data_IF_936542948955
#
_entry.id   IF_936542948955
#
_cell.length_a   1.000
_cell.length_b   1.000
_cell.length_c   1.000
_cell.angle_alpha   90.00
_cell.angle_beta   90.00
_cell.angle_gamma   90.00
#
_symmetry.space_group_name_H-M   'P 1'
#
loop_
_entity.id
_entity.type
_entity.pdbx_description
1 polymer ?
#
# COMPACT_ATOMS: atom_id res chain seq x y z
N UNK A 1 -8.05 -9.72 35.03
CA UNK A 1 -7.65 -8.48 34.18
C UNK A 1 -6.23 -9.39 33.39
N UNK A 2 -6.36 -9.48 32.25
CA UNK A 2 -5.48 -10.38 31.89
C UNK A 2 -5.17 -9.28 30.60
N UNK A 3 -3.80 -9.06 31.15
CA UNK A 3 -2.86 -8.54 29.76
C UNK A 3 -2.51 -9.15 29.21
N UNK A 4 -3.26 -9.11 27.90
CA UNK A 4 -2.92 -9.91 26.82
C UNK A 4 -2.10 -8.73 25.61
N UNK A 5 -0.46 -9.14 26.39
CA UNK A 5 0.14 -8.00 25.30
C UNK A 5 0.76 -9.12 23.75
N UNK A 6 0.19 -9.83 23.55
CA UNK A 6 0.62 -10.29 22.29
C UNK A 6 -0.27 -10.16 21.53
N UNK A 7 -1.67 -10.04 21.55
CA UNK A 7 -2.79 -9.57 20.40
C UNK A 7 -2.53 -8.68 19.69
N UNK A 8 -1.88 -7.61 20.24
CA UNK A 8 -2.10 -6.26 19.65
C UNK A 8 -0.57 -5.93 18.57
N UNK A 9 0.05 -6.76 18.42
CA UNK A 9 0.87 -6.84 17.63
C UNK A 9 0.85 -7.62 16.30
N UNK A 10 -0.23 -8.91 16.35
CA UNK A 10 -0.39 -9.63 15.52
C UNK A 10 -1.88 -8.48 14.33
N UNK A 11 -2.75 -8.20 15.59
CA UNK A 11 -3.96 -7.55 15.21
C UNK A 11 -2.95 -6.03 13.91
N UNK A 12 -2.32 -5.55 14.39
CA UNK A 12 -1.36 -4.40 13.78
C UNK A 12 -0.91 -4.86 13.24
N UNK A 13 -0.54 -5.96 12.57
CA UNK A 13 0.72 -6.58 11.46
C UNK A 13 -0.89 -6.62 10.67
N UNK A 14 -1.69 -7.66 10.61
CA UNK A 14 -3.02 -8.26 10.02
C UNK A 14 -3.70 -6.16 9.22
N UNK A 15 -3.16 -6.09 10.03
CA UNK A 15 -4.23 -4.14 9.49
C UNK A 15 -3.71 -3.56 8.49
N UNK A 16 -2.43 -4.09 8.56
CA UNK A 16 -0.89 -3.42 7.79
C UNK A 16 -1.36 -4.25 6.44
N UNK A 17 -1.30 -5.31 6.49
CA UNK A 17 -0.95 -6.02 5.17
C UNK A 17 -2.40 -5.89 4.67
N UNK A 18 -3.54 -5.67 5.40
CA UNK A 18 -5.09 -5.62 4.58
C UNK A 18 -4.65 -3.87 4.13
N UNK A 19 -4.26 -2.99 4.55
CA UNK A 19 -3.92 -2.08 4.17
C UNK A 19 -3.21 -1.93 2.88
N UNK A 20 -1.90 -2.97 2.82
CA UNK A 20 -1.24 -2.75 1.67
C UNK A 20 -1.87 -3.64 0.45
N UNK A 21 -2.81 -4.46 0.41
CA UNK A 21 -3.54 -5.31 -0.23
C UNK A 21 -4.33 -4.62 -0.71
N UNK A 22 -5.28 -3.43 -0.13
CA UNK A 22 -6.11 -2.34 -1.06
C UNK A 22 -5.38 -1.79 -1.51
N UNK A 23 -3.97 -1.41 -1.57
CA UNK A 23 -3.34 -0.81 -2.67
C UNK A 23 -3.13 -1.40 -3.91
N UNK A 24 -2.62 -2.44 -3.79
CA UNK A 24 -2.41 -3.46 -4.84
C UNK A 24 -3.91 -3.91 -5.78
N UNK A 25 -5.28 -3.94 -5.03
CA UNK A 25 -5.97 -3.87 -5.77
C UNK A 25 -6.75 -2.37 -6.24
N UNK A 26 -5.87 -1.51 -6.06
CA UNK A 26 -6.47 -0.21 -6.92
C UNK A 26 -5.32 -0.02 -7.66
N UNK A 27 -4.13 -0.52 -7.56
CA UNK A 27 -3.18 -0.82 -9.08
C UNK A 27 -3.38 -1.46 -10.11
N UNK A 28 -4.19 -2.81 -9.59
CA UNK A 28 -4.30 -4.14 -10.56
C UNK A 28 -6.12 -3.27 -11.37
N UNK A 29 -6.86 -2.96 -10.28
CA UNK A 29 -7.92 -2.06 -11.04
C UNK A 29 -7.73 -1.29 -12.10
N UNK A 30 -6.91 -0.33 -11.42
CA UNK A 30 -6.24 0.77 -12.40
C UNK A 30 -5.57 0.36 -13.84
N UNK A 31 -4.76 -0.83 -13.87
CA UNK A 31 -4.05 -1.58 -14.98
C UNK A 31 -5.18 -1.85 -16.08
N UNK A 32 -6.20 -3.04 -15.21
CA UNK A 32 -7.17 -3.61 -15.89
C UNK A 32 -8.16 -2.89 -16.72
N UNK A 33 -8.13 -1.29 -16.52
CA UNK A 33 -9.09 -0.17 -16.79
C UNK A 33 -7.86 0.39 -17.64
N UNK A 34 -6.96 0.08 -18.41
CA UNK A 34 -5.65 0.55 -19.15
C UNK A 34 -5.11 1.70 -18.80
N UNK A 35 -5.25 2.62 -17.37
CA UNK A 35 -4.37 3.04 -16.76
C UNK A 35 -3.40 2.75 -16.23
N UNK A 36 -1.82 3.56 -16.64
CA UNK A 36 -0.56 3.88 -15.89
C UNK A 36 -0.57 4.40 -14.54
N UNK A 37 -1.40 4.81 -13.93
CA UNK A 37 -1.10 5.21 -12.91
C UNK A 37 -2.34 4.97 -12.01
N UNK A 38 -2.34 5.77 -10.43
CA UNK A 38 -3.73 5.40 -9.54
C UNK A 38 -2.92 6.34 -8.43
N UNK A 39 -3.90 7.37 -7.43
CA UNK A 39 -3.83 7.47 -6.48
C UNK A 39 -4.20 7.24 -5.60
N UNK A 40 -3.58 6.77 -4.60
CA UNK A 40 -3.88 5.55 -2.98
C UNK A 40 -3.78 6.58 -2.06
N UNK A 41 -4.70 7.06 -1.04
CA UNK A 41 -4.51 7.21 0.37
C UNK A 41 -4.90 5.81 0.82
N UNK A 42 -3.64 5.71 2.03
CA UNK A 42 -3.80 4.38 3.01
C UNK A 42 -2.38 4.69 4.16
N UNK A 43 -2.73 4.30 4.73
CA UNK A 43 -1.44 3.92 6.31
C UNK A 43 -0.46 3.05 5.59
N UNK A 44 -1.47 2.15 4.66
CA UNK A 44 -0.42 1.13 4.17
C UNK A 44 0.80 1.48 3.79
N UNK A 45 1.09 2.83 3.14
CA UNK A 45 2.27 3.34 2.32
C UNK A 45 3.60 3.33 3.35
N UNK A 46 4.08 2.02 3.57
CA UNK A 46 5.25 2.21 4.48
C UNK A 46 6.35 2.54 3.36
N UNK A 47 8.01 2.94 4.04
CA UNK A 47 8.68 2.88 3.13
C UNK A 47 8.86 1.38 2.33
N UNK A 48 8.92 0.57 3.25
CA UNK A 48 9.36 -1.01 3.02
C UNK A 48 8.54 -1.17 1.72
N UNK A 49 7.27 -0.95 1.57
CA UNK A 49 5.90 -1.28 0.67
C UNK A 49 6.32 -0.62 0.07
N UNK A 50 6.54 0.59 -0.33
CA UNK A 50 7.17 1.46 -1.09
C UNK A 50 8.57 1.04 -2.07
N UNK A 51 9.41 0.58 -1.42
CA UNK A 51 10.77 0.10 -2.07
C UNK A 51 10.17 -1.41 -2.67
N UNK A 52 9.44 -2.40 -1.94
CA UNK A 52 8.81 -3.32 -2.82
C UNK A 52 7.95 -2.91 -4.14
N UNK A 53 7.74 -2.03 -4.03
CA UNK A 53 6.79 -1.73 -5.19
C UNK A 53 7.93 -1.17 -6.40
N UNK A 54 8.82 -0.20 -5.85
CA UNK A 54 9.96 -0.03 -7.02
C UNK A 54 10.49 -0.78 -7.50
N UNK A 55 10.97 -2.15 -6.78
CA UNK A 55 11.66 -3.25 -7.12
C UNK A 55 10.68 -4.11 -8.19
N UNK A 56 9.54 -4.02 -8.26
CA UNK A 56 8.67 -5.02 -9.46
C UNK A 56 8.28 -3.51 -10.62
N UNK A 57 8.62 -2.56 -10.59
CA UNK A 57 8.94 -1.67 -11.44
C UNK A 57 7.55 -0.65 -11.15
N UNK A 58 7.12 -0.67 -10.31
CA UNK A 58 6.23 0.68 -9.62
C UNK A 58 7.07 2.04 -9.17
N UNK A 59 7.02 3.12 -9.96
CA UNK A 59 7.13 4.45 -9.41
C UNK A 59 6.23 4.85 -8.45
N UNK A 60 6.69 5.70 -7.53
CA UNK A 60 5.90 6.50 -6.64
C UNK A 60 6.30 7.88 -6.56
N UNK A 61 5.16 8.75 -6.34
CA UNK A 61 5.31 10.41 -5.69
C UNK A 61 4.53 10.49 -4.71
N UNK A 62 4.73 10.90 -3.43
CA UNK A 62 4.32 11.32 -2.40
C UNK A 62 3.25 12.81 -2.76
N UNK A 63 2.56 12.80 -2.31
CA UNK A 63 1.27 13.98 -2.40
C UNK A 63 1.19 14.55 -1.70
N UNK A 64 0.57 13.98 -0.32
CA UNK A 64 0.42 14.29 1.18
C UNK A 64 0.35 13.01 1.96
N UNK A 65 0.59 13.75 2.98
CA UNK A 65 0.62 12.32 4.48
C UNK A 65 -0.28 11.23 4.29
N UNK A 66 0.18 9.86 3.99
CA UNK A 66 -0.82 8.76 3.51
C UNK A 66 -1.39 8.76 1.69
N UNK A 67 -0.90 9.96 1.08
CA UNK A 67 -1.53 9.67 -0.16
C UNK A 67 -0.40 10.01 -1.11
N UNK A 68 0.06 9.02 -1.71
CA UNK A 68 0.44 8.78 -2.66
C UNK A 68 0.19 8.36 -4.28
N UNK A 69 0.97 8.91 -5.38
CA UNK A 69 0.42 8.52 -6.79
C UNK A 69 1.50 7.10 -7.27
N UNK A 70 1.09 6.38 -7.21
CA UNK A 70 1.86 5.07 -7.75
C UNK A 70 1.61 5.43 -9.58
N UNK A 71 2.41 4.87 -10.05
CA UNK A 71 2.38 4.70 -11.68
C UNK A 71 3.68 3.69 -11.97
N UNK A 72 3.25 3.47 -13.50
CA UNK A 72 4.01 2.06 -14.08
C UNK A 72 4.21 2.59 -15.56
N UNK A 73 5.22 2.03 -16.32
CA UNK A 73 5.33 1.93 -18.07
C UNK A 73 4.35 0.80 -18.60
N UNK A 74 3.76 0.32 -19.32
CA UNK A 74 2.79 -0.48 -20.43
C UNK A 74 3.70 -1.33 -20.91
#
# INVERSE_FOLDING_TARGET
MIEVRGLSDDVYELMLANAQNRIIQSIRTAAANGNTSCVVNSKGLTSTFLSQLETEGFDHVELEENKTKIFWEW
#
